data_IF_535985598819
#
_entry.id   IF_535985598819
#
_cell.length_a   1.000
_cell.length_b   1.000
_cell.length_c   1.000
_cell.angle_alpha   90.00
_cell.angle_beta   90.00
_cell.angle_gamma   90.00
#
_symmetry.space_group_name_H-M   'P 1'
#
loop_
_entity.id
_entity.type
_entity.pdbx_description
1 polymer ?
#
# COMPACT_ATOMS: atom_id res chain seq x y z
N UNK A 1 -21.97 -56.39 45.20
CA UNK A 1 -23.64 -56.25 44.85
C UNK A 1 -24.17 -55.62 44.14
N UNK A 2 -24.53 -55.62 42.77
CA UNK A 2 -25.90 -55.27 41.55
C UNK A 2 -25.32 -53.97 41.33
N UNK A 3 -25.47 -53.31 39.94
CA UNK A 3 -25.91 -53.98 38.83
C UNK A 3 -25.81 -52.84 37.81
N UNK A 4 -25.18 -53.05 36.54
CA UNK A 4 -25.25 -52.63 35.31
C UNK A 4 -26.55 -52.37 35.28
N UNK A 5 -27.06 -50.79 34.52
CA UNK A 5 -28.42 -50.39 33.53
C UNK A 5 -27.56 -49.96 32.81
N UNK A 6 -27.56 -50.27 31.37
CA UNK A 6 -27.44 -49.53 30.31
C UNK A 6 -28.03 -48.29 29.93
N UNK A 7 -27.95 -47.95 29.19
CA UNK A 7 -28.50 -47.45 27.63
C UNK A 7 -26.77 -46.56 26.76
N UNK A 8 -26.71 -46.94 25.61
CA UNK A 8 -25.80 -46.56 24.95
C UNK A 8 -26.80 -45.50 24.05
N UNK A 9 -25.87 -44.13 24.52
CA UNK A 9 -26.59 -42.84 23.18
C UNK A 9 -26.06 -43.54 21.71
N UNK A 10 -27.11 -44.54 21.42
CA UNK A 10 -27.30 -44.61 20.44
C UNK A 10 -28.05 -43.69 19.08
N UNK A 11 -27.39 -42.70 18.77
CA UNK A 11 -27.85 -42.25 17.15
C UNK A 11 -28.59 -41.43 17.14
N UNK A 12 -28.33 -40.47 16.79
CA UNK A 12 -29.79 -39.40 16.07
C UNK A 12 -29.01 -38.30 15.81
N UNK A 13 -27.75 -38.07 15.53
CA UNK A 13 -26.90 -36.92 14.60
C UNK A 13 -26.71 -37.75 13.23
N UNK A 14 -27.95 -37.72 12.41
CA UNK A 14 -27.95 -37.76 11.03
C UNK A 14 -27.84 -36.62 10.56
N UNK A 15 -26.69 -36.04 10.27
CA UNK A 15 -26.36 -35.05 9.49
C UNK A 15 -27.48 -35.19 8.51
N UNK A 16 -28.51 -34.55 8.63
CA UNK A 16 -29.23 -34.55 7.46
C UNK A 16 -29.02 -33.08 6.68
N UNK A 17 -27.48 -33.65 5.73
CA UNK A 17 -27.46 -32.42 5.30
C UNK A 17 -28.71 -32.65 3.78
N UNK A 18 -29.33 -31.96 4.07
CA UNK A 18 -30.67 -31.17 3.21
C UNK A 18 -29.41 -30.74 2.06
N UNK A 19 -29.57 -31.30 0.89
CA UNK A 19 -28.78 -30.18 -0.01
C UNK A 19 -29.65 -29.25 0.21
N UNK A 20 -28.89 -28.15 0.29
CA UNK A 20 -29.02 -26.38 -0.10
C UNK A 20 -28.74 -26.43 -2.02
N UNK A 21 -29.75 -27.47 -2.30
CA UNK A 21 -29.97 -27.16 -3.78
C UNK A 21 -30.37 -25.32 -3.62
N UNK A 22 -28.95 -24.69 -4.40
CA UNK A 22 -29.19 -23.56 -5.22
C UNK A 22 -30.54 -22.89 -5.36
N UNK A 23 -31.05 -22.44 -4.70
CA UNK A 23 -32.39 -21.56 -4.83
C UNK A 23 -32.58 -20.94 -6.65
N UNK A 24 -32.60 -21.36 -7.67
CA UNK A 24 -32.80 -20.76 -8.65
C UNK A 24 -32.43 -19.04 -8.54
N UNK A 25 -31.12 -18.87 -8.52
CA UNK A 25 -30.75 -16.96 -9.03
C UNK A 25 -31.70 -17.17 -9.60
N UNK A 26 -32.63 -16.63 -9.88
CA UNK A 26 -33.91 -15.72 -10.92
C UNK A 26 -32.02 -14.32 -11.52
N UNK A 27 -32.15 -14.33 -12.93
CA UNK A 27 -31.03 -13.77 -13.36
C UNK A 27 -32.32 -12.24 -13.70
N UNK A 28 -32.41 -11.65 -13.01
CA UNK A 28 -33.18 -10.54 -13.43
C UNK A 28 -32.49 -9.29 -12.84
N UNK A 29 -31.51 -9.17 -11.85
CA UNK A 29 -30.91 -8.13 -11.17
C UNK A 29 -29.98 -7.68 -12.19
N UNK A 30 -29.63 -7.12 -13.24
CA UNK A 30 -28.33 -5.99 -13.82
C UNK A 30 -28.57 -5.26 -12.95
N UNK A 31 -27.42 -5.71 -12.11
CA UNK A 31 -26.72 -4.49 -11.62
C UNK A 31 -25.97 -3.45 -12.42
N UNK A 32 -26.61 -2.48 -12.59
CA UNK A 32 -25.98 -0.97 -13.82
C UNK A 32 -24.99 0.08 -12.50
N UNK A 33 -23.45 -0.17 -12.80
CA UNK A 33 -22.70 1.07 -12.14
C UNK A 33 -23.13 2.11 -12.46
N UNK A 34 -23.67 2.92 -11.79
CA UNK A 34 -24.15 4.58 -11.35
C UNK A 34 -22.27 5.26 -11.31
N UNK A 35 -22.14 5.97 -12.01
CA UNK A 35 -21.02 6.29 -12.47
C UNK A 35 -20.89 8.16 -12.37
N UNK A 36 -21.99 8.85 -11.98
CA UNK A 36 -22.67 10.10 -11.22
C UNK A 36 -21.84 10.21 -9.81
N UNK A 37 -20.99 11.23 -10.23
CA UNK A 37 -20.53 11.85 -9.40
C UNK A 37 -21.91 12.39 -7.92
N UNK A 38 -21.91 11.88 -7.05
CA UNK A 38 -23.03 12.13 -6.11
C UNK A 38 -22.61 13.41 -4.91
N UNK A 39 -23.44 14.13 -4.46
CA UNK A 39 -23.15 15.19 -4.32
C UNK A 39 -23.02 15.08 -2.27
N UNK A 40 -22.96 13.88 -1.90
CA UNK A 40 -22.94 13.50 -0.71
C UNK A 40 -21.46 12.53 -0.61
N UNK A 41 -20.71 12.61 -1.65
CA UNK A 41 -20.15 11.47 -2.03
C UNK A 41 -18.61 12.07 -0.75
N UNK A 42 -18.45 13.46 -0.89
CA UNK A 42 -17.23 14.64 -0.30
C UNK A 42 -18.14 14.67 1.33
N UNK A 43 -17.38 14.16 2.11
CA UNK A 43 -18.11 14.37 3.33
C UNK A 43 -17.37 15.83 3.56
N UNK A 44 -18.15 16.70 4.76
CA UNK A 44 -17.74 18.14 5.04
C UNK A 44 -16.44 18.06 5.83
N UNK A 45 -16.22 17.30 6.39
CA UNK A 45 -14.64 17.15 6.87
C UNK A 45 -13.61 16.91 5.63
N UNK A 46 -13.94 16.15 5.20
CA UNK A 46 -13.05 16.66 3.43
C UNK A 46 -12.83 18.04 3.25
N UNK A 47 -14.40 18.68 2.51
CA UNK A 47 -14.50 19.55 2.30
C UNK A 47 -13.62 21.04 3.33
N UNK A 48 -14.00 20.36 4.55
CA UNK A 48 -13.09 21.63 5.48
C UNK A 48 -11.49 21.04 5.72
N UNK A 49 -11.05 20.46 4.56
CA UNK A 49 -9.82 20.08 5.32
C UNK A 49 -9.36 19.85 6.51
N UNK A 50 -10.25 19.00 7.49
CA UNK A 50 -9.76 19.05 8.86
C UNK A 50 -8.81 17.92 8.78
N UNK A 51 -7.79 17.78 9.40
CA UNK A 51 -7.07 16.55 9.84
C UNK A 51 -7.71 15.38 10.71
N UNK A 52 -7.53 14.19 9.78
CA UNK A 52 -7.68 12.79 9.90
C UNK A 52 -8.02 12.66 11.51
N UNK A 53 -7.35 13.54 11.91
CA UNK A 53 -6.45 12.50 13.49
C UNK A 53 -6.29 14.05 14.29
N UNK A 54 -6.46 14.32 15.63
CA UNK A 54 -6.39 15.63 16.53
C UNK A 54 -4.71 15.62 16.32
N UNK A 55 -4.54 17.08 16.35
CA UNK A 55 -3.14 17.40 16.38
C UNK A 55 -2.30 17.19 17.48
N UNK A 56 -1.17 16.51 17.58
CA UNK A 56 -0.75 15.90 19.00
C UNK A 56 -0.42 16.73 19.62
N UNK A 57 -1.32 17.23 21.05
CA UNK A 57 -0.92 17.83 22.21
C UNK A 57 0.82 17.86 22.40
N UNK A 58 1.13 16.87 22.43
CA UNK A 58 2.90 17.37 23.22
C UNK A 58 3.90 16.26 22.24
N UNK A 59 5.20 17.23 22.23
CA UNK A 59 6.02 16.16 21.77
C UNK A 59 6.28 15.21 22.21
N UNK A 60 6.78 14.26 21.59
CA UNK A 60 7.13 12.97 22.33
C UNK A 60 5.90 11.96 22.64
N UNK A 61 4.38 12.02 22.32
CA UNK A 61 3.67 10.97 22.91
C UNK A 61 3.65 9.58 22.21
N UNK A 62 4.53 9.34 21.83
CA UNK A 62 4.68 8.03 20.85
C UNK A 62 5.66 6.66 22.37
N UNK A 63 5.83 5.57 21.64
CA UNK A 63 6.79 4.94 22.33
C UNK A 63 8.38 5.51 22.21
N UNK A 64 8.99 5.80 22.78
CA UNK A 64 10.64 6.52 22.73
C UNK A 64 11.09 5.27 21.86
N UNK A 65 12.20 5.95 21.07
CA UNK A 65 13.00 5.56 20.39
C UNK A 65 13.78 4.14 21.23
N UNK A 66 14.15 3.45 20.44
CA UNK A 66 15.29 2.02 21.73
C UNK A 66 16.29 2.54 21.66
N UNK A 67 16.41 1.42 22.81
CA UNK A 67 18.27 2.87 23.52
C UNK A 67 19.07 1.59 22.36
N UNK A 68 20.22 2.71 21.92
CA UNK A 68 21.20 2.32 21.38
C UNK A 68 22.36 1.91 22.53
N UNK A 69 23.49 0.88 22.12
CA UNK A 69 24.32 0.73 22.82
C UNK A 69 25.71 1.23 22.18
N UNK A 70 26.16 2.56 23.25
CA UNK A 70 27.45 2.95 22.59
C UNK A 70 26.83 4.49 23.17
N UNK A 71 27.38 5.22 23.94
CA UNK A 71 27.16 6.45 24.15
C UNK A 71 28.53 7.35 24.01
N UNK A 72 27.18 8.31 23.39
CA UNK A 72 27.86 9.83 23.28
C UNK A 72 27.09 10.49 23.49
N UNK A 73 26.50 11.39 24.23
CA UNK A 73 25.31 12.26 24.90
C UNK A 73 25.68 13.51 24.36
N UNK A 74 25.34 13.53 22.90
CA UNK A 74 25.09 14.93 22.11
C UNK A 74 23.38 14.68 22.36
N UNK A 75 22.56 15.76 22.84
CA UNK A 75 21.57 15.65 23.37
C UNK A 75 20.53 15.26 22.10
N UNK A 76 19.79 14.39 22.63
CA UNK A 76 19.46 13.75 21.53
C UNK A 76 18.09 14.62 20.59
N UNK A 77 17.89 15.68 20.79
CA UNK A 77 17.04 16.92 20.24
C UNK A 77 18.31 17.05 18.84
N UNK A 78 19.73 17.45 19.07
CA UNK A 78 20.51 18.31 18.61
C UNK A 78 20.81 16.86 17.17
N UNK A 79 20.86 15.47 17.71
CA UNK A 79 21.48 13.99 17.13
C UNK A 79 19.77 14.22 15.68
N UNK A 80 18.80 14.72 16.05
CA UNK A 80 17.37 14.75 15.45
C UNK A 80 17.46 15.61 14.38
N UNK A 81 17.63 17.26 15.05
CA UNK A 81 18.11 18.24 13.70
C UNK A 81 19.28 17.99 12.87
N UNK A 82 19.95 17.49 12.85
CA UNK A 82 20.95 16.71 12.22
C UNK A 82 20.62 15.60 11.32
N UNK A 83 19.59 15.26 11.22
CA UNK A 83 19.08 14.26 10.67
C UNK A 83 17.52 14.65 9.73
N UNK A 84 17.16 16.10 10.02
CA UNK A 84 16.44 16.62 9.51
C UNK A 84 16.48 16.78 7.33
N UNK A 85 15.83 16.60 6.78
CA UNK A 85 16.05 17.58 5.76
C UNK A 85 17.02 17.14 4.63
N UNK A 86 18.02 16.35 5.31
CA UNK A 86 19.35 15.52 4.62
C UNK A 86 18.98 15.11 3.47
N UNK A 87 18.02 15.50 2.30
CA UNK A 87 18.24 14.96 0.95
C UNK A 87 19.33 14.27 0.76
N UNK A 88 19.69 12.90 0.36
CA UNK A 88 20.69 12.74 -0.22
C UNK A 88 21.11 13.30 -1.08
N UNK A 89 22.15 14.05 -1.62
CA UNK A 89 22.32 14.48 -3.05
C UNK A 89 22.34 13.33 -3.47
N UNK A 90 21.56 13.33 -4.57
CA UNK A 90 21.51 11.95 -5.62
C UNK A 90 22.33 11.95 -6.30
N UNK A 91 23.95 11.01 -6.46
CA UNK A 91 25.08 11.38 -7.17
C UNK A 91 24.43 11.32 -8.64
N UNK A 92 24.84 12.52 -9.26
CA UNK A 92 24.37 13.21 -10.45
C UNK A 92 24.19 11.25 -11.81
N UNK A 93 23.61 10.30 -11.44
CA UNK A 93 23.03 9.22 -12.28
C UNK A 93 23.81 9.81 -13.97
N UNK A 94 24.47 9.77 -14.45
CA UNK A 94 24.43 10.01 -15.84
C UNK A 94 23.91 8.96 -16.71
N UNK A 95 22.97 9.45 -16.73
CA UNK A 95 21.30 9.18 -17.49
C UNK A 95 21.46 9.18 -18.99
N UNK A 96 22.87 9.46 -19.77
CA UNK A 96 23.05 9.26 -20.94
C UNK A 96 23.70 7.88 -21.59
N UNK A 97 23.77 7.21 -19.92
CA UNK A 97 24.14 6.02 -20.36
C UNK A 97 22.55 5.07 -20.49
N UNK A 98 21.45 5.59 -20.71
CA UNK A 98 20.30 4.29 -20.87
C UNK A 98 20.15 5.33 -22.21
N UNK A 99 19.30 4.29 -23.38
CA UNK A 99 18.24 5.09 -24.23
C UNK A 99 17.45 5.64 -24.26
N UNK A 100 17.46 6.92 -25.12
CA UNK A 100 15.76 7.47 -24.68
C UNK A 100 14.51 6.76 -25.93
N UNK A 101 13.78 6.28 -24.55
CA UNK A 101 12.05 5.33 -24.74
C UNK A 101 11.51 6.58 -25.47
N UNK A 102 11.30 7.57 -25.47
CA UNK A 102 10.80 8.33 -26.49
C UNK A 102 11.18 8.87 -27.89
N UNK A 103 12.24 8.99 -27.71
CA UNK A 103 13.43 9.04 -29.26
C UNK A 103 13.16 7.59 -29.74
N UNK A 104 13.31 6.56 -29.18
CA UNK A 104 12.97 5.27 -29.57
C UNK A 104 11.40 4.72 -30.83
N UNK A 105 10.60 5.86 -30.09
CA UNK A 105 9.00 5.81 -30.58
C UNK A 105 8.66 6.52 -31.34
N UNK A 106 10.24 7.48 -31.80
CA UNK A 106 9.46 8.96 -32.80
C UNK A 106 9.02 10.36 -31.70
N UNK A 107 8.88 10.29 -30.62
CA UNK A 107 8.39 10.90 -29.89
C UNK A 107 9.13 11.96 -28.73
N UNK A 108 10.27 11.97 -29.22
CA UNK A 108 11.39 13.23 -28.30
C UNK A 108 11.31 14.52 -29.08
N UNK A 109 10.48 15.54 -28.48
CA UNK A 109 10.67 17.04 -29.00
C UNK A 109 11.92 17.61 -28.23
N UNK A 110 12.62 17.15 -27.62
CA UNK A 110 13.85 17.57 -26.61
C UNK A 110 15.18 17.63 -27.72
N UNK A 111 15.27 16.97 -28.84
CA UNK A 111 16.55 16.80 -29.30
C UNK A 111 17.76 16.63 -29.10
N UNK A 112 18.65 17.39 -28.98
CA UNK A 112 20.13 17.19 -28.24
C UNK A 112 20.52 17.74 -26.23
N UNK A 113 18.60 17.97 -26.03
CA UNK A 113 18.85 18.44 -24.84
C UNK A 113 18.28 17.46 -24.03
N UNK A 114 18.11 16.52 -25.01
CA UNK A 114 17.94 15.03 -24.12
C UNK A 114 18.59 14.46 -22.86
N UNK A 115 17.88 14.54 -21.85
CA UNK A 115 18.32 13.78 -20.63
C UNK A 115 19.25 12.17 -20.59
N UNK A 116 18.41 11.75 -21.86
CA UNK A 116 18.87 10.38 -22.04
C UNK A 116 19.20 9.92 -23.57
N UNK A 117 20.43 9.11 -24.12
CA UNK A 117 20.77 9.06 -25.08
C UNK A 117 19.80 8.78 -26.05
N UNK A 118 20.36 9.03 -27.80
CA UNK A 118 19.69 9.31 -28.52
C UNK A 118 20.36 8.55 -29.61
N UNK A 119 21.48 7.96 -29.63
CA UNK A 119 22.73 7.22 -30.37
C UNK A 119 21.94 5.51 -30.60
N UNK A 120 21.96 5.16 -31.59
CA UNK A 120 21.11 4.21 -31.82
C UNK A 120 22.38 2.70 -31.68
N UNK A 121 23.39 3.10 -31.49
CA UNK A 121 24.82 2.38 -30.88
C UNK A 121 24.77 1.75 -29.47
N UNK A 122 24.31 2.29 -28.91
CA UNK A 122 24.21 1.33 -27.77
C UNK A 122 23.04 0.04 -27.28
N UNK A 123 22.73 -0.67 -28.32
CA UNK A 123 21.79 -1.94 -28.45
C UNK A 123 22.77 -3.08 -28.08
N UNK A 124 24.08 -3.23 -27.59
CA UNK A 124 24.22 -4.61 -27.93
C UNK A 124 25.43 -4.92 -26.70
N UNK A 125 25.09 -4.43 -25.53
CA UNK A 125 26.13 -5.65 -24.28
C UNK A 125 25.67 -5.28 -22.75
N UNK A 126 24.24 -6.42 -23.30
CA UNK A 126 23.50 -7.10 -21.97
C UNK A 126 23.43 -8.56 -22.73
N UNK A 127 24.09 -9.48 -22.19
CA UNK A 127 23.93 -11.06 -22.76
C UNK A 127 24.63 -11.74 -21.21
#
# INVERSE_FOLDING_TARGET
>A
MCHTIILPLSLLCHTNILPLCHTNILPLFSFEACFTVREDANPESRKQHLSRFQENPQAFWGPKARAKAGGLCSDLQDKSKLLQNKRKAVDSVDYKKFHCKRHRRGSCDLGDACRYSHDASLLDQQQ
#
